data_IF_264015473950
#
_entry.id   IF_264015473950
#
_cell.length_a   1.000
_cell.length_b   1.000
_cell.length_c   1.000
_cell.angle_alpha   90.00
_cell.angle_beta   90.00
_cell.angle_gamma   90.00
#
_symmetry.space_group_name_H-M   'P 1'
#
loop_
_entity.id
_entity.type
_entity.pdbx_description
1 polymer ?
#
# COMPACT_ATOMS: atom_id res chain seq x y z
N UNK A 1 -5.51 -10.48 15.10
CA UNK A 1 -4.92 -10.92 13.25
C UNK A 1 -5.56 -11.72 12.98
N UNK A 2 -6.01 -11.73 11.89
CA UNK A 2 -6.80 -13.22 10.93
C UNK A 2 -6.41 -13.06 9.53
N UNK A 3 -5.26 -12.10 9.25
CA UNK A 3 -4.40 -12.35 8.10
C UNK A 3 -3.21 -13.74 8.26
N UNK A 4 -2.32 -14.50 6.80
CA UNK A 4 -1.29 -14.88 7.21
C UNK A 4 0.08 -13.78 6.70
N UNK A 5 1.06 -14.30 7.63
CA UNK A 5 1.98 -13.64 7.90
C UNK A 5 3.60 -14.27 7.98
N UNK A 6 4.53 -14.66 6.90
CA UNK A 6 5.33 -15.11 6.34
C UNK A 6 6.58 -14.81 7.69
N UNK A 7 7.82 -15.91 7.57
CA UNK A 7 8.94 -15.98 8.40
C UNK A 7 9.64 -15.12 8.08
N UNK A 8 9.72 -14.46 6.72
CA UNK A 8 10.16 -13.01 6.79
C UNK A 8 9.77 -11.87 7.22
N UNK A 9 8.59 -11.71 7.14
CA UNK A 9 7.63 -10.25 7.93
C UNK A 9 7.90 -10.01 8.85
N UNK A 10 7.88 -8.71 9.60
CA UNK A 10 7.81 -8.48 10.67
C UNK A 10 6.50 -7.29 11.26
N UNK A 11 6.00 -7.49 12.13
CA UNK A 11 4.66 -6.87 12.51
C UNK A 11 5.04 -6.18 14.21
N UNK A 12 5.23 -4.88 14.10
CA UNK A 12 5.71 -3.95 15.35
C UNK A 12 4.41 -3.46 15.86
N UNK A 13 4.46 -3.23 17.33
CA UNK A 13 3.38 -2.33 17.88
C UNK A 13 1.70 -2.95 17.65
N UNK A 14 0.92 -1.53 16.98
CA UNK A 14 -0.61 -1.90 17.52
C UNK A 14 -1.20 -2.04 15.66
N UNK A 15 -1.10 -3.93 15.49
CA UNK A 15 -1.59 -3.79 14.20
C UNK A 15 -2.59 -4.83 14.13
N UNK A 16 -3.75 -4.18 13.09
CA UNK A 16 -5.20 -5.18 12.91
C UNK A 16 -4.45 -5.77 11.47
N UNK A 17 -5.08 -6.60 10.98
CA UNK A 17 -4.80 -7.42 10.32
C UNK A 17 -6.05 -8.11 9.66
N UNK A 18 -6.92 -7.66 8.77
CA UNK A 18 -8.53 -8.28 8.54
C UNK A 18 -8.14 -9.81 7.80
N UNK A 19 -9.16 -10.54 7.77
CA UNK A 19 -9.12 -12.26 6.80
C UNK A 19 -8.73 -11.98 5.49
N UNK A 20 -8.07 -13.30 5.08
CA UNK A 20 -7.36 -13.62 3.58
C UNK A 20 -6.47 -12.76 3.55
N UNK A 21 -6.15 -11.90 4.50
CA UNK A 21 -4.74 -10.85 3.96
C UNK A 21 -3.80 -11.86 4.26
N UNK A 22 -2.46 -11.13 3.13
CA UNK A 22 -1.33 -12.04 3.49
C UNK A 22 -0.43 -10.86 3.36
N UNK A 23 1.09 -10.86 3.82
CA UNK A 23 2.28 -10.42 4.32
C UNK A 23 3.20 -11.53 3.80
N UNK A 24 4.08 -10.97 3.15
CA UNK A 24 5.18 -11.86 2.62
C UNK A 24 6.31 -10.75 2.32
N UNK A 25 7.40 -11.22 3.53
CA UNK A 25 8.57 -10.49 3.01
C UNK A 25 8.41 -8.86 3.62
N UNK A 26 7.70 -8.78 4.66
CA UNK A 26 7.58 -6.92 5.01
C UNK A 26 7.56 -6.70 5.62
N UNK A 27 7.16 -5.38 6.12
CA UNK A 27 7.56 -5.31 7.59
C UNK A 27 6.06 -3.96 8.29
N UNK A 28 5.73 -3.83 9.06
CA UNK A 28 4.59 -3.70 9.32
C UNK A 28 4.65 -3.08 10.58
N UNK A 29 4.96 -1.73 10.99
CA UNK A 29 5.09 -1.03 12.10
C UNK A 29 3.63 -0.20 12.46
N UNK A 30 3.46 -0.32 13.61
CA UNK A 30 1.70 0.06 14.01
C UNK A 30 1.79 1.74 14.75
N UNK A 31 0.73 2.62 14.86
CA UNK A 31 -0.68 2.01 14.49
C UNK A 31 -0.93 2.21 12.99
N UNK A 32 -1.34 0.28 12.16
CA UNK A 32 -1.63 0.62 11.68
C UNK A 32 -3.01 -0.53 11.41
N UNK A 33 -3.82 -0.55 10.36
CA UNK A 33 -5.13 -1.29 10.20
C UNK A 33 -4.93 -1.81 8.61
N UNK A 34 -4.74 -2.94 8.48
CA UNK A 34 -5.19 -3.31 7.26
C UNK A 34 -6.46 -4.37 7.23
N UNK A 35 -7.24 -4.12 6.11
CA UNK A 35 -8.62 -4.60 6.09
C UNK A 35 -8.31 -6.09 5.13
N UNK A 36 -9.16 -6.61 4.18
CA UNK A 36 -9.35 -8.16 4.36
C UNK A 36 -9.16 -8.52 3.15
N UNK A 37 -8.21 -9.82 2.67
CA UNK A 37 -8.48 -10.20 1.28
C UNK A 37 -7.01 -8.91 0.62
N UNK A 38 -6.21 -8.49 1.66
CA UNK A 38 -5.10 -7.69 0.83
C UNK A 38 -3.89 -8.45 0.16
N UNK A 39 -2.88 -8.00 -0.17
CA UNK A 39 -1.91 -8.86 -0.52
C UNK A 39 -0.80 -7.89 -0.70
N UNK A 40 0.21 -8.29 0.47
CA UNK A 40 1.61 -7.13 0.92
C UNK A 40 2.52 -7.62 0.78
N UNK A 41 3.90 -7.48 -0.89
CA UNK A 41 4.88 -8.36 -0.85
C UNK A 41 6.18 -7.28 -0.69
N UNK A 42 6.99 -7.64 -0.06
CA UNK A 42 8.33 -6.29 -0.35
C UNK A 42 7.98 -5.23 0.08
N UNK A 43 7.30 -5.11 1.32
CA UNK A 43 6.56 -3.51 1.66
C UNK A 43 7.25 -3.27 2.65
N UNK A 44 7.32 -2.14 3.40
CA UNK A 44 7.31 -1.23 4.59
C UNK A 44 6.07 -0.68 4.56
N UNK A 45 5.07 -0.77 5.77
CA UNK A 45 4.04 0.10 5.99
C UNK A 45 4.23 0.66 7.40
N UNK A 46 4.52 1.84 7.39
CA UNK A 46 4.83 2.73 8.69
C UNK A 46 3.14 3.08 9.44
N UNK A 47 3.80 3.82 10.71
CA UNK A 47 2.60 3.93 11.62
C UNK A 47 1.69 4.96 10.70
N UNK A 48 0.37 4.93 11.35
CA UNK A 48 -0.60 6.21 11.29
C UNK A 48 -1.02 5.95 9.63
N UNK A 49 -0.78 4.84 9.11
CA UNK A 49 -1.20 3.90 7.57
C UNK A 49 -2.35 3.16 8.07
N UNK A 50 -3.23 3.47 7.11
CA UNK A 50 -4.68 2.46 6.93
C UNK A 50 -4.57 2.13 5.72
N UNK A 51 -4.88 0.51 5.52
CA UNK A 51 -4.96 0.11 3.93
C UNK A 51 -6.51 -0.89 4.16
N UNK A 52 -7.28 -0.41 3.08
CA UNK A 52 -8.37 -0.69 2.95
C UNK A 52 -8.81 -2.59 2.64
N UNK A 53 -9.67 -3.08 2.40
CA UNK A 53 -9.98 -4.87 1.57
C UNK A 53 -8.98 -4.54 0.23
N UNK A 54 -9.21 -5.52 -0.28
CA UNK A 54 -8.64 -5.56 -1.43
C UNK A 54 -7.61 -4.85 -2.05
N UNK A 55 -7.12 -4.25 -1.24
CA UNK A 55 -5.65 -3.58 -1.43
C UNK A 55 -4.27 -4.17 -1.80
N UNK A 56 -3.65 -4.53 -2.87
CA UNK A 56 -2.34 -5.15 -3.31
C UNK A 56 -1.03 -4.21 -3.42
N UNK A 57 -0.17 -4.32 -2.43
CA UNK A 57 0.86 -3.47 -2.45
C UNK A 57 1.92 -5.03 -2.27
N UNK A 58 3.17 -4.20 -3.61
CA UNK A 58 4.20 -5.01 -4.38
C UNK A 58 5.53 -3.74 -4.39
N UNK A 59 6.85 -4.21 -3.53
CA UNK A 59 7.85 -3.28 -4.04
C UNK A 59 7.49 -2.14 -3.58
N UNK A 60 6.73 -2.12 -2.37
CA UNK A 60 6.20 0.00 -2.10
C UNK A 60 6.55 -0.11 -0.82
N UNK A 61 6.90 0.81 0.04
CA UNK A 61 6.85 2.05 1.19
C UNK A 61 6.18 2.61 1.19
N UNK A 62 5.18 3.02 2.52
CA UNK A 62 4.15 3.45 2.75
C UNK A 62 4.28 4.05 4.19
N UNK A 63 3.88 5.30 4.83
CA UNK A 63 3.78 5.95 6.08
C UNK A 63 3.14 7.17 5.71
N UNK A 64 2.09 7.02 7.50
CA UNK A 64 1.06 8.53 7.43
C UNK A 64 -0.03 8.66 6.02
N UNK A 65 -0.28 7.32 5.66
CA UNK A 65 -1.22 6.87 4.02
C UNK A 65 -2.62 6.15 4.45
N UNK A 66 -3.73 6.45 3.98
CA UNK A 66 -4.53 6.18 3.57
C UNK A 66 -4.61 5.44 1.86
N UNK A 67 -5.14 3.54 1.70
CA UNK A 67 -5.24 3.75 1.03
C UNK A 67 -6.04 2.56 0.83
N UNK A 68 -7.36 3.42 0.09
CA UNK A 68 -8.75 2.85 0.15
C UNK A 68 -9.13 1.51 -0.84
N UNK A 69 -10.50 0.95 -1.29
CA UNK A 69 -10.72 0.15 -1.32
C UNK A 69 -10.35 -0.96 -2.90
N UNK A 70 -9.97 -1.80 -2.96
CA UNK A 70 -8.80 -2.36 -4.00
C UNK A 70 -7.83 -1.68 -4.93
N UNK A 71 -7.36 -1.08 -4.28
CA UNK A 71 -6.30 -0.03 -4.70
C UNK A 71 -4.97 -1.00 -5.22
N UNK A 72 -4.35 -0.51 -5.74
CA UNK A 72 -2.80 -1.29 -6.80
C UNK A 72 -1.70 -0.40 -6.35
N UNK A 73 -1.00 -0.42 -5.60
CA UNK A 73 0.53 0.07 -6.14
C UNK A 73 1.44 -0.87 -5.80
N UNK A 74 2.46 -0.94 -6.95
CA UNK A 74 2.94 -1.91 -7.75
C UNK A 74 4.84 -1.20 -8.21
N UNK A 75 5.80 -1.71 -7.04
CA UNK A 75 7.28 -1.31 -7.91
C UNK A 75 7.25 0.09 -7.92
N UNK A 76 6.97 0.91 -6.65
CA UNK A 76 7.18 2.40 -6.42
C UNK A 76 8.17 2.45 -5.34
N UNK A 77 9.63 2.83 -5.58
CA UNK A 77 10.63 2.59 -4.78
C UNK A 77 11.07 4.05 -4.26
N UNK A 78 9.84 4.87 -4.56
CA UNK A 78 10.05 6.17 -3.52
C UNK A 78 9.07 5.58 -2.26
N UNK A 79 9.57 6.60 -1.50
CA UNK A 79 8.64 6.04 -0.20
C UNK A 79 6.90 7.09 -0.05
N UNK A 80 5.98 6.86 -0.20
CA UNK A 80 4.62 7.35 -0.28
C UNK A 80 4.51 7.90 1.01
N UNK A 81 4.11 9.21 1.44
CA UNK A 81 4.24 9.96 2.57
C UNK A 81 2.74 10.99 3.04
N UNK A 82 2.48 10.96 3.78
CA UNK A 82 1.53 12.23 3.70
C UNK A 82 0.23 12.16 2.38
N UNK A 83 -0.46 10.88 2.11
CA UNK A 83 -1.13 10.69 0.93
C UNK A 83 -2.15 9.63 0.90
N UNK A 84 -3.25 10.21 0.28
CA UNK A 84 -4.58 9.05 -0.04
C UNK A 84 -4.70 8.69 -1.31
N UNK A 85 -4.49 7.42 -1.49
CA UNK A 85 -4.50 6.58 -2.76
C UNK A 85 -6.42 6.08 -2.58
N UNK A 86 -7.17 7.12 -3.59
CA UNK A 86 -8.40 6.56 -3.90
C UNK A 86 -8.72 5.04 -4.34
N UNK A 87 -10.11 4.60 -4.29
CA UNK A 87 -10.73 3.44 -4.63
C UNK A 87 -10.89 3.47 -5.75
N UNK A 88 -9.96 1.61 -6.54
CA UNK A 88 -9.54 1.29 -7.45
C UNK A 88 -8.33 1.81 -8.07
N UNK A 89 -7.78 2.44 -7.34
CA UNK A 89 -6.63 3.54 -7.76
C UNK A 89 -5.32 2.55 -7.94
N UNK A 90 -4.70 2.94 -9.29
CA UNK A 90 -3.43 2.18 -10.08
C UNK A 90 -2.19 2.97 -9.76
N UNK A 91 -1.17 2.98 -8.86
CA UNK A 91 -0.04 3.48 -9.29
C UNK A 91 1.17 2.10 -9.40
N UNK A 92 1.80 2.38 -10.87
CA UNK A 92 2.60 1.19 -11.34
C UNK A 92 3.65 2.19 -12.36
N UNK A 93 4.87 1.56 -11.74
CA UNK A 93 5.81 1.74 -13.33
C UNK A 93 5.63 1.92 -14.59
N UNK A 94 5.74 2.48 -15.58
CA UNK A 94 5.34 2.42 -16.72
C UNK A 94 6.29 1.39 -17.74
N UNK A 95 6.39 -0.01 -18.29
CA UNK A 95 7.18 -0.81 -18.31
C UNK A 95 8.22 -0.26 -20.28
N UNK A 96 7.50 1.33 -20.59
CA UNK A 96 7.96 1.04 -22.17
C UNK A 96 8.50 2.35 -21.96
N UNK A 97 9.83 2.52 -22.76
CA UNK A 97 10.24 4.03 -22.78
C UNK A 97 9.00 4.83 -24.07
N UNK A 98 9.35 6.30 -23.88
CA UNK A 98 10.05 6.87 -23.09
C UNK A 98 9.31 7.05 -21.77
N UNK A 99 10.11 7.36 -20.99
CA UNK A 99 9.77 7.49 -19.40
C UNK A 99 8.69 8.45 -19.13
N UNK A 100 7.07 8.24 -19.38
CA UNK A 100 6.08 9.29 -19.33
C UNK A 100 5.35 9.03 -18.22
N UNK A 101 4.82 10.19 -17.35
CA UNK A 101 4.03 10.58 -16.58
C UNK A 101 2.59 9.96 -16.96
N UNK A 102 1.87 9.03 -16.51
CA UNK A 102 0.50 9.26 -17.09
C UNK A 102 -0.62 8.52 -16.22
N UNK A 103 -1.80 9.95 -15.69
CA UNK A 103 -2.43 10.20 -14.73
C UNK A 103 -4.25 9.45 -14.89
N UNK A 104 -4.51 9.38 -14.53
CA UNK A 104 -5.76 8.93 -14.81
C UNK A 104 -6.65 9.21 -12.96
N UNK A 105 -7.15 10.70 -13.47
CA UNK A 105 -7.57 11.69 -12.31
C UNK A 105 -9.38 11.27 -11.92
N UNK A 106 -9.81 10.87 -11.20
CA UNK A 106 -10.75 10.70 -10.37
C UNK A 106 -11.09 12.37 -9.79
N UNK A 107 -12.64 12.36 -9.42
CA UNK A 107 -12.79 13.41 -8.22
C UNK A 107 -12.24 14.27 -7.03
N UNK A 108 -12.23 15.04 -7.24
CA UNK A 108 -11.02 16.00 -5.93
C UNK A 108 -9.88 15.29 -5.43
N UNK A 109 -9.23 14.66 -6.55
CA UNK A 109 -7.76 14.75 -6.62
C UNK A 109 -6.63 15.65 -6.95
N UNK A 110 -5.73 15.77 -5.99
CA UNK A 110 -4.67 16.44 -6.09
C UNK A 110 -3.34 15.67 -6.59
N UNK A 111 -2.51 16.26 -7.21
CA UNK A 111 -0.97 15.91 -7.67
C UNK A 111 -0.11 16.47 -7.59
N UNK A 112 0.72 16.02 -7.12
CA UNK A 112 1.77 17.23 -6.67
C UNK A 112 3.33 16.73 -7.05
N UNK A 113 3.86 17.12 -8.04
CA UNK A 113 4.99 16.52 -8.20
C UNK A 113 6.33 17.22 -7.56
N UNK A 114 7.42 16.68 -7.20
CA UNK A 114 8.77 17.09 -6.16
C UNK A 114 9.88 17.12 -6.94
#
# INVERSE_FOLDING_TARGET
>A
MRGEIDANSQVIGRVQIGQGSKIINSTIRGPVIIGENCHIENCFIGPYSSVANGVKLIDADIEHSVILKDATIIGIHQRIVDSVIGRRAKLEIAPQRPKALRFMIGDDSHVELV
#
